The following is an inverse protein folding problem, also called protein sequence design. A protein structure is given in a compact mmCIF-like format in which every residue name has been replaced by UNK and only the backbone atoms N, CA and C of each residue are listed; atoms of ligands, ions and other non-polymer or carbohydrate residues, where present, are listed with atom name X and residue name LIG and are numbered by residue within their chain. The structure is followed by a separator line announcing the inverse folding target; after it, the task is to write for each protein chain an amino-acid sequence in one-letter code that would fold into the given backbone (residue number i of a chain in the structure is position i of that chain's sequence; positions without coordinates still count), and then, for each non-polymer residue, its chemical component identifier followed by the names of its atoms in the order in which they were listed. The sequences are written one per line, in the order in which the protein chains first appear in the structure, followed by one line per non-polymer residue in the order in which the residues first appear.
data_IF_859151766485
#
_entry.id   IF_859151766485
#
_cell.length_a   1.000
_cell.length_b   1.000
_cell.length_c   1.000
_cell.angle_alpha   90.00
_cell.angle_beta   90.00
_cell.angle_gamma   90.00
#
_symmetry.space_group_name_H-M   'P 1'
#
loop_
_entity.id
_entity.type
_entity.pdbx_description
1 polymer ?
#
# COMPACT_ATOMS: atom_id res chain seq x y z
N UNK A 1 -10.12 -1.71 5.38
CA UNK A 1 -10.82 -1.65 7.27
C UNK A 1 -11.78 -1.10 7.73
N UNK A 2 -12.78 -0.78 6.68
CA UNK A 2 -13.94 0.20 7.00
C UNK A 2 -15.32 -0.56 7.45
N UNK A 3 -15.42 -1.53 6.65
CA UNK A 3 -16.43 -2.15 7.14
C UNK A 3 -16.71 -2.57 8.27
N UNK A 4 -16.15 -3.02 9.75
CA UNK A 4 -15.97 -2.83 10.63
C UNK A 4 -16.55 -1.93 11.49
N UNK A 5 -15.81 -0.86 10.62
CA UNK A 5 -16.19 0.44 11.41
C UNK A 5 -17.15 0.78 10.90
N UNK A 6 -17.78 0.80 9.88
CA UNK A 6 -18.98 1.32 9.05
C UNK A 6 -19.99 0.36 10.14
N UNK A 7 -20.14 -0.58 10.41
CA UNK A 7 -20.88 -2.23 10.91
C UNK A 7 -21.17 -1.86 12.43
N UNK A 8 -19.55 -0.81 13.04
CA UNK A 8 -19.82 -0.81 14.27
C UNK A 8 -20.90 0.70 14.67
N UNK A 9 -20.31 1.48 13.90
CA UNK A 9 -21.08 2.75 13.40
C UNK A 9 -22.55 2.58 13.83
N UNK A 10 -23.11 1.88 12.60
CA UNK A 10 -24.17 1.70 12.68
C UNK A 10 -25.13 0.85 13.91
N UNK A 11 -24.53 -0.21 14.23
CA UNK A 11 -25.25 -0.74 15.57
C UNK A 11 -25.15 0.52 16.44
N UNK A 12 -24.09 1.22 16.71
CA UNK A 12 -24.12 2.54 17.83
C UNK A 12 -25.01 3.45 17.30
N UNK A 13 -25.05 4.09 16.23
CA UNK A 13 -26.34 4.65 15.52
C UNK A 13 -27.61 4.17 15.66
N UNK A 14 -27.79 2.87 15.53
CA UNK A 14 -29.28 2.39 15.77
C UNK A 14 -29.64 2.37 17.40
N UNK A 15 -28.95 1.88 18.03
CA UNK A 15 -29.11 1.85 19.65
C UNK A 15 -29.46 3.60 19.91
N UNK A 16 -28.69 4.33 19.59
CA UNK A 16 -29.06 5.61 20.18
C UNK A 16 -30.50 6.29 19.54
N UNK A 17 -30.52 6.05 18.35
CA UNK A 17 -31.80 5.89 17.63
C UNK A 17 -33.49 5.65 18.21
N UNK A 18 -32.74 4.23 19.07
CA UNK A 18 -33.44 3.86 19.76
C UNK A 18 -33.93 4.55 21.30
N UNK A 19 -32.79 4.95 21.67
CA UNK A 19 -32.64 5.22 23.07
C UNK A 19 -33.34 6.83 23.00
N UNK A 20 -32.90 7.42 22.28
CA UNK A 20 -33.56 8.49 21.72
C UNK A 20 -35.22 8.89 21.56
N UNK A 21 -35.58 7.41 20.89
CA UNK A 21 -37.06 7.53 20.58
C UNK A 21 -38.13 6.71 21.87
N UNK A 22 -37.56 6.22 23.19
CA UNK A 22 -38.13 5.78 23.96
C UNK A 22 -38.96 6.98 24.56
N UNK A 23 -39.72 6.61 25.27
CA UNK A 23 -40.68 7.85 26.12
C UNK A 23 -40.05 8.23 27.84
N UNK A 24 -39.12 7.13 27.76
CA UNK A 24 -38.20 7.86 29.29
C UNK A 24 -36.94 8.26 28.47
N UNK A 25 -36.17 8.25 27.86
CA UNK A 25 -34.96 8.15 26.87
C UNK A 25 -34.85 10.05 26.62
N UNK A 26 -34.06 9.94 26.97
CA UNK A 26 -33.11 11.97 26.98
C UNK A 26 -32.49 11.75 25.66
N UNK A 27 -32.63 12.60 24.22
CA UNK A 27 -31.93 12.84 23.49
C UNK A 27 -30.48 13.12 23.75
N UNK A 28 -30.10 14.12 24.97
CA UNK A 28 -29.31 14.22 25.18
C UNK A 28 -28.01 13.27 26.25
N UNK A 29 -28.98 12.40 26.39
CA UNK A 29 -28.38 11.33 27.57
C UNK A 29 -27.84 10.10 26.26
N UNK A 30 -28.72 9.92 25.47
CA UNK A 30 -27.64 9.11 23.93
C UNK A 30 -27.06 9.86 23.70
N UNK A 31 -27.05 11.02 22.97
CA UNK A 31 -25.82 11.66 22.65
C UNK A 31 -24.44 11.52 23.26
N UNK A 32 -24.70 12.15 24.05
CA UNK A 32 -23.41 12.06 25.27
C UNK A 32 -22.89 10.28 24.97
N UNK A 33 -23.32 8.95 25.38
CA UNK A 33 -23.15 7.92 25.15
C UNK A 33 -22.88 7.32 24.34
N UNK A 34 -23.60 8.17 22.78
CA UNK A 34 -22.90 7.29 21.50
C UNK A 34 -21.28 7.86 21.17
N UNK A 35 -21.11 9.34 21.55
CA UNK A 35 -19.77 9.82 21.50
C UNK A 35 -19.11 9.10 22.49
N UNK A 36 -19.09 9.07 23.62
CA UNK A 36 -17.91 8.31 24.68
C UNK A 36 -17.80 7.06 24.66
N UNK A 37 -18.28 6.37 24.09
CA UNK A 37 -19.07 4.68 24.20
C UNK A 37 -19.24 3.93 22.48
N UNK A 38 -19.87 4.90 21.78
CA UNK A 38 -19.59 4.51 20.45
C UNK A 38 -18.21 5.16 19.15
N UNK A 39 -18.40 6.99 19.52
CA UNK A 39 -16.90 7.31 18.83
C UNK A 39 -15.92 6.84 19.18
N UNK A 40 -15.70 7.41 20.34
CA UNK A 40 -14.21 6.64 21.39
C UNK A 40 -13.80 5.15 21.32
N UNK A 41 -14.20 4.34 21.40
CA UNK A 41 -13.72 3.23 20.81
C UNK A 41 -13.72 3.00 19.78
N UNK A 42 -14.34 3.39 18.44
CA UNK A 42 -13.96 3.20 17.42
C UNK A 42 -13.26 3.84 16.69
N UNK A 43 -13.02 4.89 17.16
CA UNK A 43 -11.54 5.56 16.95
C UNK A 43 -10.46 5.58 17.54
N UNK A 44 -10.38 5.01 18.46
CA UNK A 44 -9.35 3.78 19.15
C UNK A 44 -9.05 2.70 18.00
N UNK A 45 -9.69 1.63 17.72
CA UNK A 45 -10.14 0.69 16.49
C UNK A 45 -9.52 1.40 15.12
N UNK A 46 -9.86 2.53 14.22
CA UNK A 46 -9.19 2.89 13.51
C UNK A 46 -7.86 3.26 13.82
N UNK A 47 -7.70 4.19 14.73
CA UNK A 47 -6.01 4.15 15.07
C UNK A 47 -5.22 3.40 15.28
N UNK A 48 -5.54 2.34 15.53
CA UNK A 48 -4.91 0.82 15.97
C UNK A 48 -4.64 0.19 14.16
N UNK A 49 -5.61 -0.06 13.65
CA UNK A 49 -6.26 -0.81 12.61
C UNK A 49 -5.68 -0.28 11.18
N UNK A 50 -5.45 1.13 11.15
CA UNK A 50 -4.83 2.31 10.02
C UNK A 50 -3.14 2.05 9.86
N UNK A 51 -2.61 1.52 10.39
CA UNK A 51 -1.26 1.82 10.48
C UNK A 51 -1.26 -0.02 9.41
N UNK A 52 -1.28 -0.52 9.31
CA UNK A 52 -1.18 -2.01 8.42
C UNK A 52 -2.01 -1.02 6.83
N UNK A 53 -2.38 -0.55 7.16
CA UNK A 53 -3.24 -0.15 5.77
C UNK A 53 -2.28 0.72 4.57
N UNK A 54 -1.52 1.24 5.08
CA UNK A 54 -0.79 2.19 4.40
C UNK A 54 0.09 0.96 3.77
N UNK A 55 0.47 0.46 4.67
CA UNK A 55 1.69 -1.13 3.68
C UNK A 55 0.55 -2.00 2.64
N UNK A 56 -0.52 -1.80 3.34
CA UNK A 56 -0.93 -2.30 2.20
C UNK A 56 -1.58 -2.04 0.67
N UNK A 57 -1.76 -0.37 0.89
CA UNK A 57 -2.24 0.48 -0.18
C UNK A 57 -0.62 0.70 -1.05
N UNK A 58 0.43 0.54 -0.38
CA UNK A 58 2.11 0.44 -1.34
C UNK A 58 1.63 -0.90 -1.93
N UNK A 59 1.60 -2.33 -0.78
CA UNK A 59 1.91 -3.40 -1.92
C UNK A 59 0.72 -3.24 -2.78
N UNK A 60 -0.62 -3.02 -2.82
CA UNK A 60 -1.52 -2.90 -3.95
C UNK A 60 -0.62 -1.95 -4.79
N UNK A 61 -0.34 -1.21 -5.40
CA UNK A 61 0.64 -0.01 -5.93
C UNK A 61 1.74 -1.03 -6.87
N UNK A 62 2.37 -1.72 -6.15
CA UNK A 62 3.65 -2.59 -6.46
C UNK A 62 2.75 -3.80 -7.59
N UNK A 63 2.12 -4.76 -6.54
CA UNK A 63 0.95 -5.77 -7.61
C UNK A 63 0.70 -4.78 -9.18
N UNK A 64 -0.20 -3.81 -8.95
CA UNK A 64 -0.19 -3.72 -10.08
C UNK A 64 0.66 -2.74 -11.52
N UNK A 65 2.17 -2.87 -10.87
CA UNK A 65 3.07 -2.44 -11.56
C UNK A 65 4.06 -4.05 -11.98
N UNK A 66 4.12 -4.78 -11.19
CA UNK A 66 4.29 -6.07 -11.59
C UNK A 66 3.76 -6.99 -12.26
N UNK A 67 2.05 -6.71 -12.60
CA UNK A 67 1.23 -7.23 -13.50
C UNK A 67 1.22 -6.24 -15.06
N UNK A 68 1.89 -5.21 -15.05
CA UNK A 68 2.47 -4.73 -16.29
C UNK A 68 3.22 -5.10 -16.48
N UNK A 69 4.59 -5.34 -15.75
CA UNK A 69 5.71 -5.88 -16.52
C UNK A 69 5.63 -7.27 -17.02
N UNK A 70 4.86 -7.84 -16.26
CA UNK A 70 4.70 -9.19 -17.06
C UNK A 70 4.05 -9.48 -18.01
N UNK A 71 2.73 -8.69 -18.10
CA UNK A 71 2.48 -8.48 -19.28
C UNK A 71 3.32 -8.06 -20.62
N UNK A 72 3.94 -7.06 -20.63
CA UNK A 72 4.65 -6.51 -21.82
C UNK A 72 6.28 -7.58 -21.76
N UNK A 73 6.06 -8.57 -20.89
CA UNK A 73 7.12 -9.37 -20.75
C UNK A 73 6.44 -10.60 -21.38
N UNK A 74 5.63 -10.80 -21.38
CA UNK A 74 4.37 -12.08 -21.98
C UNK A 74 4.15 -11.50 -23.47
N UNK A 75 3.97 -10.78 -24.15
CA UNK A 75 3.84 -9.70 -25.40
C UNK A 75 5.22 -9.59 -26.01
N UNK A 76 6.33 -9.61 -25.02
CA UNK A 76 8.07 -9.58 -26.04
C UNK A 76 7.98 -10.90 -26.03
N UNK A 77 7.48 -12.16 -25.41
CA UNK A 77 8.03 -13.52 -25.32
C UNK A 77 7.15 -13.94 -26.67
N UNK A 78 5.75 -13.71 -26.79
CA UNK A 78 5.15 -13.88 -27.64
C UNK A 78 5.23 -13.27 -29.02
N UNK A 79 6.01 -11.57 -29.10
CA UNK A 79 6.52 -11.18 -30.07
C UNK A 79 8.01 -12.31 -30.81
N UNK A 80 8.90 -12.88 -29.83
CA UNK A 80 9.64 -13.72 -30.24
C UNK A 80 8.93 -15.12 -31.13
N UNK A 81 8.25 -15.11 -30.57
CA UNK A 81 7.74 -16.52 -31.17
C UNK A 81 7.25 -16.56 -32.59
N UNK A 82 7.45 -15.07 -33.11
CA UNK A 82 6.96 -15.06 -34.51
C UNK A 82 8.36 -15.60 -35.21
N UNK A 83 7.94 -15.79 -36.67
CA UNK A 83 8.66 -16.33 -37.36
C UNK A 83 9.98 -15.58 -38.21
N UNK A 84 11.47 -15.48 -38.05
CA UNK A 84 12.25 -14.60 -38.08
C UNK A 84 11.67 -13.70 -39.86
N UNK A 85 10.81 -12.33 -39.41
CA UNK A 85 11.04 -11.93 -40.75
C UNK A 85 12.53 -10.77 -40.67
N UNK A 86 13.36 -11.22 -41.60
CA UNK A 86 14.45 -10.37 -42.00
C UNK A 86 14.60 -8.88 -41.77
N UNK A 87 14.67 -8.33 -40.48
CA UNK A 87 14.95 -7.28 -40.58
C UNK A 87 16.04 -6.81 -39.47
N UNK A 88 17.23 -6.85 -40.31
CA UNK A 88 18.78 -6.01 -39.61
C UNK A 88 19.05 -6.19 -38.16
N UNK A 89 20.08 -6.75 -37.54
CA UNK A 89 20.47 -6.70 -36.45
C UNK A 89 21.40 -5.30 -36.42
N UNK A 90 21.13 -5.00 -35.66
CA UNK A 90 21.87 -3.54 -34.43
C UNK A 90 23.31 -3.80 -34.75
N UNK A 91 23.58 -2.76 -35.24
CA UNK A 91 25.82 -2.80 -35.62
C UNK A 91 26.10 -3.27 -33.96
N UNK A 92 26.96 -4.03 -33.60
CA UNK A 92 27.68 -4.47 -32.02
C UNK A 92 29.26 -3.31 -32.07
N UNK A 93 29.76 -3.06 -33.28
CA UNK A 93 30.96 -2.15 -32.77
C UNK A 93 31.01 -0.55 -31.95
N UNK A 94 30.78 -1.04 -30.81
CA UNK A 94 31.62 0.18 -29.96
C UNK A 94 32.77 -0.24 -28.89
N UNK A 95 34.07 0.10 -29.25
CA UNK A 95 34.95 -0.33 -28.23
C UNK A 95 34.62 -0.11 -26.75
N UNK A 96 35.08 -0.52 -26.14
CA UNK A 96 35.18 -0.13 -24.67
C UNK A 96 36.50 0.83 -24.53
N UNK A 97 36.10 1.67 -24.07
CA UNK A 97 37.53 3.06 -23.40
C UNK A 97 38.08 2.36 -21.99
N UNK A 98 39.18 1.83 -21.97
CA UNK A 98 40.14 0.80 -21.44
C UNK A 98 40.19 1.34 -19.83
N UNK A 99 40.63 0.42 -19.15
CA UNK A 99 40.57 0.80 -17.84
C UNK A 99 41.47 1.63 -17.19
N UNK A 100 40.95 2.38 -16.50
CA UNK A 100 41.61 3.26 -15.60
C UNK A 100 42.31 2.64 -14.11
N UNK A 101 43.14 1.50 -14.20
CA UNK A 101 43.46 0.83 -12.83
C UNK A 101 44.03 2.29 -11.67
N UNK A 102 43.44 3.06 -10.56
CA UNK A 102 44.32 3.63 -9.60
C UNK A 102 44.10 2.53 -8.52
N UNK A 103 44.76 2.49 -7.82
CA UNK A 103 45.89 2.18 -6.94
C UNK A 103 44.83 2.53 -5.81
N UNK A 104 45.03 1.03 -5.27
CA UNK A 104 44.54 1.26 -3.77
C UNK A 104 44.66 1.92 -3.33
N UNK A 105 43.90 3.03 -1.94
CA UNK A 105 44.75 3.50 -0.71
C UNK A 105 44.50 2.60 0.24
N UNK A 106 45.46 2.30 0.84
CA UNK A 106 45.62 1.56 2.02
C UNK A 106 45.27 2.16 3.35
N UNK A 107 43.87 1.81 4.00
CA UNK A 107 43.97 2.68 5.61
C UNK A 107 44.64 2.53 6.69
N UNK A 108 45.42 3.23 6.71
CA UNK A 108 46.49 3.61 7.92
C UNK A 108 45.69 3.12 9.58
N UNK A 109 46.05 1.88 9.90
CA UNK A 109 45.70 2.36 11.59
C UNK A 109 46.16 2.88 12.34
N UNK A 110 46.20 4.50 12.90
CA UNK A 110 46.38 4.81 14.27
C UNK A 110 45.18 5.19 14.92
N UNK A 111 45.01 4.16 15.90
CA UNK A 111 45.97 4.97 17.80
C UNK A 111 44.97 3.95 18.90
N UNK A 112 46.09 3.90 19.58
CA UNK A 112 46.10 3.44 21.20
C UNK A 112 45.07 2.65 21.81
#
# INVERSE_FOLDING_TARGET
MYLIVIAWLYVTVMMTVAEASAPNGSLLGAAITFIFYGLLPCAILVYILGTPERKRRLRARQQHEQQQWDAAQATAAAATELPPSDAGAPDRSGHAPGAAQNAGIAAVREET
#
